data_IF_850853538603
#
_entry.id   IF_850853538603
#
_cell.length_a   1.000
_cell.length_b   1.000
_cell.length_c   1.000
_cell.angle_alpha   90.00
_cell.angle_beta   90.00
_cell.angle_gamma   90.00
#
_symmetry.space_group_name_H-M   'P 1'
#
loop_
_entity.id
_entity.type
_entity.pdbx_description
1 polymer ?
#
# COMPACT_ATOMS: atom_id res chain seq x y z
N UNK A 1 -4.76 -5.11 39.16
CA UNK A 1 -4.04 -6.15 37.97
C UNK A 1 -2.78 -5.82 37.18
N UNK A 2 -2.04 -5.95 37.01
CA UNK A 2 -0.70 -5.51 36.07
C UNK A 2 -0.70 -5.57 34.77
N UNK A 3 -0.86 -4.49 34.30
CA UNK A 3 -0.77 -4.20 33.07
C UNK A 3 0.69 -4.71 32.52
N UNK A 4 0.50 -5.82 31.67
CA UNK A 4 1.99 -6.71 30.84
C UNK A 4 2.73 -5.47 30.16
N UNK A 5 3.96 -5.01 30.43
CA UNK A 5 4.86 -4.67 29.83
C UNK A 5 5.34 -5.78 28.38
N UNK A 6 4.50 -4.92 27.20
CA UNK A 6 5.38 -5.51 25.83
C UNK A 6 6.02 -4.43 25.81
N UNK A 7 7.19 -4.44 24.67
CA UNK A 7 8.41 -3.69 24.35
C UNK A 7 8.16 -3.60 22.69
N UNK A 8 7.15 -2.95 22.21
CA UNK A 8 6.51 -2.42 21.07
C UNK A 8 7.88 -1.95 20.28
N UNK A 9 8.56 -2.04 19.17
CA UNK A 9 9.40 -1.57 18.18
C UNK A 9 8.86 -1.23 17.03
N UNK A 10 8.70 0.16 16.90
CA UNK A 10 8.29 0.65 15.82
C UNK A 10 9.53 0.79 14.52
N UNK A 11 9.44 -0.43 13.84
CA UNK A 11 10.06 -0.63 12.30
C UNK A 11 8.79 0.32 11.17
N UNK A 12 9.66 0.68 10.78
CA UNK A 12 8.71 1.10 9.13
C UNK A 12 8.97 0.50 8.09
N UNK A 13 8.42 -0.10 7.74
CA UNK A 13 8.61 -0.61 5.80
C UNK A 13 8.44 0.48 4.97
N UNK A 14 9.73 0.65 3.88
CA UNK A 14 9.65 1.64 2.65
C UNK A 14 8.79 0.81 2.29
N UNK A 15 7.27 0.83 1.84
CA UNK A 15 6.85 0.18 0.50
C UNK A 15 7.62 0.25 -0.47
N UNK A 16 7.52 -0.97 -1.97
CA UNK A 16 8.04 -0.58 -2.98
C UNK A 16 7.54 -1.65 -3.85
N UNK A 17 7.32 -1.76 -5.46
CA UNK A 17 7.16 -2.63 -6.11
C UNK A 17 8.86 -2.83 -6.46
N UNK A 18 8.82 -4.28 -6.87
CA UNK A 18 9.69 -5.14 -7.21
C UNK A 18 9.89 -6.07 -8.49
N UNK A 19 10.33 -5.77 -9.27
CA UNK A 19 10.70 -6.74 -10.77
C UNK A 19 10.67 -8.33 -10.89
N UNK A 20 10.67 -8.94 -11.04
CA UNK A 20 10.72 -10.61 -11.35
C UNK A 20 10.78 -11.00 -12.94
N UNK A 21 11.58 -11.34 -13.24
CA UNK A 21 11.95 -11.91 -14.98
C UNK A 21 11.68 -13.38 -14.99
N UNK A 22 12.12 -14.08 -13.66
CA UNK A 22 12.84 -15.51 -13.34
C UNK A 22 11.68 -15.90 -13.00
N UNK A 23 10.56 -15.57 -12.61
CA UNK A 23 9.32 -16.53 -12.11
C UNK A 23 9.70 -16.57 -10.43
N UNK A 24 10.15 -15.21 -9.97
CA UNK A 24 10.16 -15.02 -8.71
C UNK A 24 11.54 -15.53 -7.49
N UNK A 25 12.81 -15.80 -8.72
CA UNK A 25 14.03 -16.76 -8.17
C UNK A 25 15.00 -15.29 -7.80
N UNK A 26 14.62 -13.93 -8.80
CA UNK A 26 15.16 -13.12 -8.34
C UNK A 26 14.55 -11.57 -8.90
N UNK A 27 14.89 -10.49 -8.02
CA UNK A 27 14.29 -9.18 -7.57
C UNK A 27 14.71 -8.12 -7.97
N UNK A 28 14.49 -7.52 -8.36
CA UNK A 28 15.05 -6.24 -8.92
C UNK A 28 14.51 -4.69 -8.50
N UNK A 29 14.94 -3.40 -8.01
CA UNK A 29 13.99 -2.29 -8.04
C UNK A 29 13.25 -2.00 -9.31
N UNK A 30 12.85 -0.98 -9.67
CA UNK A 30 12.57 -0.14 -11.14
C UNK A 30 12.97 0.53 -10.99
N UNK A 31 13.69 1.26 -12.52
CA UNK A 31 14.64 2.00 -12.44
C UNK A 31 14.38 3.28 -12.40
N UNK A 32 13.35 3.66 -12.36
CA UNK A 32 12.54 5.05 -11.53
C UNK A 32 11.15 5.32 -11.13
N UNK A 33 11.05 6.65 -10.77
CA UNK A 33 9.36 6.98 -10.42
C UNK A 33 8.67 6.94 -9.57
N UNK A 34 9.36 5.16 -9.21
CA UNK A 34 8.39 4.89 -7.77
C UNK A 34 9.24 5.50 -6.42
N UNK A 35 7.73 6.34 -5.56
CA UNK A 35 8.16 7.65 -4.56
C UNK A 35 9.26 6.61 -3.48
N UNK A 36 10.36 7.10 -2.39
CA UNK A 36 10.76 6.97 -1.68
C UNK A 36 9.44 7.21 -0.61
N UNK A 37 8.45 7.06 -0.52
CA UNK A 37 7.68 7.35 0.53
C UNK A 37 7.72 6.19 1.30
N UNK A 38 7.55 6.25 2.83
CA UNK A 38 6.82 5.71 3.51
C UNK A 38 5.48 5.10 3.89
N UNK A 39 4.45 5.62 2.45
CA UNK A 39 3.64 5.38 2.77
C UNK A 39 3.42 3.73 1.63
N UNK A 40 2.41 2.47 2.75
CA UNK A 40 2.71 1.09 2.16
C UNK A 40 1.81 1.03 0.94
N UNK A 41 2.35 -0.14 0.38
CA UNK A 41 1.31 -0.43 -1.15
C UNK A 41 0.49 -1.48 -0.82
N UNK A 42 -1.14 -0.93 -0.73
CA UNK A 42 -2.33 -1.77 -0.35
C UNK A 42 -3.31 -2.48 -1.59
N UNK A 43 -3.15 -1.68 -2.92
CA UNK A 43 -3.27 -2.05 -3.49
C UNK A 43 -2.32 -2.38 -4.85
N UNK A 44 -2.42 -3.28 -6.03
CA UNK A 44 -2.19 -3.22 -7.34
C UNK A 44 -2.71 -3.94 -8.27
N UNK A 45 -2.64 -3.91 -9.67
CA UNK A 45 -3.39 -4.07 -10.57
C UNK A 45 -2.82 -4.29 -11.61
N UNK A 46 -3.75 -4.76 -13.11
CA UNK A 46 -3.15 -4.67 -13.84
C UNK A 46 -4.18 -4.99 -14.96
N UNK A 47 -4.37 -3.76 -15.75
CA UNK A 47 -5.55 -3.88 -17.41
C UNK A 47 -4.64 -3.66 -18.46
N UNK A 48 -5.10 -4.85 -19.19
CA UNK A 48 -5.12 -5.41 -20.36
C UNK A 48 -6.09 -4.01 -21.59
N UNK A 49 -5.31 -3.30 -22.63
CA UNK A 49 -5.96 -3.28 -23.66
C UNK A 49 -5.00 -3.14 -25.04
N UNK A 50 -5.76 -2.39 -26.17
CA UNK A 50 -5.32 -2.88 -27.26
C UNK A 50 -3.57 -2.50 -27.70
N UNK A 51 -3.08 -1.70 -26.89
CA UNK A 51 -1.60 -0.90 -26.99
C UNK A 51 -0.80 -1.96 -26.02
N UNK A 52 -1.26 -3.33 -25.07
CA UNK A 52 -0.81 -4.05 -24.30
C UNK A 52 -1.02 -3.71 -22.77
N UNK A 53 -0.51 -3.96 -21.77
CA UNK A 53 -0.92 -3.79 -20.33
C UNK A 53 -0.35 -2.45 -19.70
N UNK A 54 -1.18 -1.99 -18.69
CA UNK A 54 -1.27 -0.92 -17.41
C UNK A 54 -0.86 -1.24 -16.50
N UNK A 55 0.14 -1.11 -15.31
CA UNK A 55 0.20 -1.86 -13.97
C UNK A 55 -0.37 -0.46 -13.29
N UNK A 56 -0.84 -0.49 -12.19
CA UNK A 56 -1.49 0.36 -11.53
C UNK A 56 -0.92 -0.01 -9.83
N UNK A 57 -0.80 1.09 -9.41
CA UNK A 57 -0.39 1.05 -7.65
C UNK A 57 -1.19 1.76 -6.49
N UNK A 58 -1.71 1.41 -5.53
CA UNK A 58 -2.14 2.51 -4.78
C UNK A 58 -1.72 2.18 -3.48
N UNK A 59 -1.38 3.90 -2.99
CA UNK A 59 -0.52 3.49 -1.55
C UNK A 59 -1.87 4.42 -0.38
N UNK A 60 -1.49 3.90 0.74
CA UNK A 60 -2.01 4.28 2.04
C UNK A 60 -2.26 6.07 1.82
N UNK A 61 -1.27 6.76 1.36
CA UNK A 61 -1.11 8.28 1.41
C UNK A 61 -2.12 8.57 0.00
N UNK A 62 -3.11 7.74 -0.43
CA UNK A 62 -4.17 8.32 -1.35
C UNK A 62 -3.55 8.41 -2.38
N UNK A 63 -2.13 7.80 -3.34
CA UNK A 63 -1.98 8.34 -4.48
C UNK A 63 -1.70 7.14 -5.10
N UNK A 64 -2.04 7.43 -6.90
CA UNK A 64 -1.70 6.04 -7.51
C UNK A 64 -1.15 6.56 -8.62
N UNK A 65 0.03 5.58 -8.65
CA UNK A 65 1.01 5.24 -9.60
C UNK A 65 0.91 4.23 -10.75
N UNK A 66 0.93 4.83 -12.05
CA UNK A 66 0.58 3.64 -13.28
C UNK A 66 2.30 3.67 -13.67
N UNK A 67 2.55 2.22 -14.30
CA UNK A 67 3.34 1.75 -15.23
C UNK A 67 2.75 1.37 -16.91
N UNK A 68 3.32 1.75 -17.76
CA UNK A 68 3.36 1.24 -19.04
C UNK A 68 4.21 -0.09 -19.87
N UNK A 69 5.34 0.03 -18.94
CA UNK A 69 6.62 -0.38 -19.56
C UNK A 69 7.14 -1.80 -18.22
N UNK A 70 6.15 -2.58 -18.19
CA UNK A 70 6.53 -3.79 -17.26
C UNK A 70 7.03 -3.26 -16.06
N UNK A 71 7.00 -2.01 -15.26
CA UNK A 71 6.95 -1.68 -14.06
C UNK A 71 8.28 -1.32 -13.67
N UNK A 72 8.79 -0.87 -15.24
CA UNK A 72 10.30 -0.28 -15.06
C UNK A 72 10.28 1.44 -14.62
N UNK A 73 9.07 2.06 -15.02
CA UNK A 73 9.48 3.38 -14.81
C UNK A 73 7.64 3.82 -13.97
N UNK A 74 7.85 4.43 -13.27
CA UNK A 74 6.21 4.82 -12.61
C UNK A 74 6.15 6.10 -12.92
N UNK A 75 4.92 6.38 -12.92
CA UNK A 75 4.60 8.00 -12.80
C UNK A 75 2.86 8.40 -11.73
N UNK A 76 3.06 8.97 -11.04
CA UNK A 76 2.03 9.39 -10.23
C UNK A 76 1.13 9.80 -11.15
N UNK A 77 -0.05 9.09 -11.22
CA UNK A 77 -1.61 9.63 -11.82
C UNK A 77 -2.68 10.36 -11.17
N UNK A 78 -2.73 10.13 -9.80
CA UNK A 78 -3.60 10.54 -9.00
C UNK A 78 -2.65 10.89 -7.24
N UNK A 79 -3.56 11.74 -6.54
CA UNK A 79 -3.18 12.50 -5.39
C UNK A 79 -4.27 12.63 -4.47
N UNK A 80 -3.97 12.77 -3.22
CA UNK A 80 -5.18 13.27 -2.36
C UNK A 80 -6.40 12.84 -2.16
N UNK A 81 -6.58 11.04 -2.70
CA UNK A 81 -7.55 10.51 -2.65
C UNK A 81 -7.53 9.89 -1.07
N UNK A 82 -8.76 9.37 -0.30
CA UNK A 82 -8.70 8.87 0.75
C UNK A 82 -7.58 7.74 0.98
N UNK A 83 -7.05 7.36 2.42
CA UNK A 83 -6.10 6.10 2.19
C UNK A 83 -6.72 4.92 1.27
N UNK A 84 -5.89 4.40 0.67
CA UNK A 84 -6.25 3.27 0.02
C UNK A 84 -5.49 2.35 0.77
N UNK A 85 -6.41 2.06 1.76
CA UNK A 85 -6.21 0.64 2.78
C UNK A 85 -7.66 0.02 2.95
N UNK A 86 -7.32 -1.18 3.89
CA UNK A 86 -8.53 -1.74 4.61
C UNK A 86 -8.52 -0.37 5.41
N UNK A 87 -9.79 -0.12 5.53
CA UNK A 87 -10.09 0.64 6.80
C UNK A 87 -9.71 0.40 8.55
N UNK A 88 -9.70 -0.69 8.24
CA UNK A 88 -9.30 -1.26 10.16
C UNK A 88 -7.86 -1.65 10.06
N UNK A 89 -7.13 -1.43 9.26
CA UNK A 89 -5.50 -1.84 9.17
C UNK A 89 -4.61 -0.77 10.02
N UNK A 90 -5.05 0.68 9.92
CA UNK A 90 -4.73 2.00 9.85
C UNK A 90 -5.36 2.18 11.70
N UNK A 91 -5.96 1.57 12.11
CA UNK A 91 -6.53 1.57 13.62
C UNK A 91 -5.61 0.78 14.44
N UNK A 92 -4.88 -0.03 13.80
CA UNK A 92 -3.87 -0.98 14.96
C UNK A 92 -2.37 -0.75 14.24
N UNK A 93 -2.11 0.24 13.40
CA UNK A 93 -0.76 0.12 13.27
C UNK A 93 -0.22 1.74 13.36
N UNK A 94 -1.49 2.64 13.34
CA UNK A 94 -1.01 4.06 13.89
C UNK A 94 -1.99 4.16 15.28
N UNK A 95 -2.09 2.93 16.01
CA UNK A 95 -2.53 3.29 17.57
C UNK A 95 -3.91 4.13 17.85
N UNK A 96 -4.36 5.13 16.93
CA UNK A 96 -5.70 5.64 16.89
C UNK A 96 -6.89 4.29 16.91
N UNK A 97 -7.32 3.80 18.37
CA UNK A 97 -8.52 3.29 18.20
C UNK A 97 -9.55 4.74 17.60
N UNK A 98 -10.32 4.02 16.53
CA UNK A 98 -11.88 4.80 16.26
C UNK A 98 -12.63 4.17 17.98
N UNK A 99 -12.83 5.12 18.45
CA UNK A 99 -14.22 4.82 19.05
C UNK A 99 -14.98 4.41 18.06
N UNK A 100 -15.56 3.12 17.65
CA UNK A 100 -16.33 2.53 17.59
C UNK A 100 -18.00 2.64 18.48
N UNK A 101 -19.00 3.55 17.78
CA UNK A 101 -20.04 3.85 19.19
C UNK A 101 -20.46 2.79 19.03
N UNK A 102 -21.27 1.93 20.03
CA UNK A 102 -21.58 0.85 20.56
C UNK A 102 -23.22 0.62 19.78
N UNK A 103 -23.80 2.07 19.17
CA UNK A 103 -25.26 1.94 18.14
C UNK A 103 -24.56 1.52 16.63
N UNK A 104 -23.38 1.23 16.76
CA UNK A 104 -22.64 0.84 14.82
C UNK A 104 -22.61 -0.79 14.98
N UNK A 105 -22.79 -1.75 16.03
CA UNK A 105 -22.56 -2.84 15.80
C UNK A 105 -23.95 -3.82 15.58
N UNK A 106 -23.77 -4.30 14.77
CA UNK A 106 -25.58 -5.27 14.14
C UNK A 106 -25.76 -5.80 15.57
N UNK A 107 -26.99 -5.72 15.71
CA UNK A 107 -27.85 -6.14 16.82
C UNK A 107 -27.72 -8.03 17.09
N UNK A 108 -27.30 -8.39 18.15
CA UNK A 108 -27.21 -10.06 17.95
C UNK A 108 -28.40 -10.76 18.67
#
# INVERSE_FOLDING_TARGET
FATPNFWVEQKTARGTVMISEDGGKSWREPASGFPESRANVEAMTLCAGPDGYGLFVGTTEGEVFASRDGGESWTLIAKGLPAIGKPTHDTLIAGVGYDVPEEALPAG
#
